data_IF_318474426735
#
_entry.id   IF_318474426735
#
_cell.length_a   1.000
_cell.length_b   1.000
_cell.length_c   1.000
_cell.angle_alpha   90.00
_cell.angle_beta   90.00
_cell.angle_gamma   90.00
#
_symmetry.space_group_name_H-M   'P 1'
#
loop_
_entity.id
_entity.type
_entity.pdbx_description
1 polymer ?
#
# COMPACT_ATOMS: atom_id res chain seq x y z
N UNK A 1 -10.75 -6.92 10.89
CA UNK A 1 -11.95 -7.30 11.52
C UNK A 1 -12.98 -8.05 10.12
N UNK A 2 -14.05 -7.19 9.27
CA UNK A 2 -14.57 -7.19 8.45
C UNK A 2 -13.77 -7.76 7.21
N UNK A 3 -12.69 -7.26 6.58
CA UNK A 3 -11.69 -8.65 5.76
C UNK A 3 -11.48 -9.41 6.27
N UNK A 4 -11.20 -9.99 7.45
CA UNK A 4 -10.72 -11.06 7.51
C UNK A 4 -11.86 -12.09 7.74
N UNK A 5 -12.84 -11.55 7.65
CA UNK A 5 -14.52 -12.47 7.47
C UNK A 5 -14.40 -12.71 6.04
N UNK A 6 -14.31 -11.62 5.17
CA UNK A 6 -14.31 -11.68 3.56
C UNK A 6 -13.42 -12.77 2.90
N UNK A 7 -12.15 -12.30 3.50
CA UNK A 7 -11.21 -12.98 3.42
C UNK A 7 -11.76 -14.69 3.34
N UNK A 8 -12.31 -15.38 4.59
CA UNK A 8 -12.56 -16.62 4.69
C UNK A 8 -13.61 -17.30 3.94
N UNK A 9 -14.86 -16.54 3.70
CA UNK A 9 -15.44 -16.77 2.88
C UNK A 9 -14.97 -16.96 1.17
N UNK A 10 -14.32 -15.55 0.96
CA UNK A 10 -13.26 -15.88 -0.57
C UNK A 10 -12.48 -17.43 -0.60
N UNK A 11 -11.74 -17.79 0.59
CA UNK A 11 -10.49 -18.59 0.58
C UNK A 11 -11.67 -20.12 0.70
N UNK A 12 -12.85 -20.52 1.26
CA UNK A 12 -13.56 -21.53 1.32
C UNK A 12 -14.37 -21.49 -0.24
N UNK A 13 -14.89 -20.18 -0.72
CA UNK A 13 -15.02 -20.30 -2.54
C UNK A 13 -13.56 -20.82 -3.17
N UNK A 14 -12.87 -21.00 -2.91
CA UNK A 14 -11.10 -21.13 -3.64
C UNK A 14 -10.82 -22.65 -3.16
N UNK A 15 -10.95 -23.13 -2.12
CA UNK A 15 -10.54 -24.12 -1.50
C UNK A 15 -10.02 -25.53 -2.25
N UNK A 16 -11.16 -25.84 -3.30
CA UNK A 16 -10.69 -26.71 -4.61
C UNK A 16 -9.58 -26.73 -5.56
N UNK A 17 -9.81 -24.81 -5.70
CA UNK A 17 -8.52 -24.24 -6.35
C UNK A 17 -7.02 -24.69 -6.16
N UNK A 18 -6.85 -24.16 -4.57
CA UNK A 18 -5.58 -24.05 -3.91
C UNK A 18 -5.31 -25.29 -3.62
N UNK A 19 -6.23 -26.54 -2.94
CA UNK A 19 -5.86 -28.08 -2.50
C UNK A 19 -5.24 -28.57 -4.30
N UNK A 20 -5.88 -28.30 -5.85
CA UNK A 20 -5.40 -28.73 -6.65
C UNK A 20 -4.14 -28.01 -6.93
N UNK A 21 -3.88 -26.96 -6.81
CA UNK A 21 -2.34 -26.63 -6.66
C UNK A 21 -1.61 -27.24 -6.14
N UNK A 22 -1.53 -27.56 -4.28
CA UNK A 22 -0.86 -28.22 -3.56
C UNK A 22 -0.73 -29.49 -4.61
N UNK A 23 -1.67 -30.29 -4.98
CA UNK A 23 -1.34 -31.56 -5.33
C UNK A 23 -0.60 -31.52 -6.93
N UNK A 24 -0.35 -30.73 -7.61
CA UNK A 24 0.50 -30.38 -8.59
C UNK A 24 2.01 -30.28 -7.93
N UNK A 25 2.17 -29.67 -6.98
CA UNK A 25 3.40 -29.50 -5.97
C UNK A 25 3.46 -27.95 -6.12
N UNK A 26 2.95 -27.33 -6.09
CA UNK A 26 2.82 -25.75 -6.55
C UNK A 26 3.44 -25.18 -4.84
N UNK A 27 4.51 -24.50 -4.79
CA UNK A 27 5.08 -24.45 -3.58
C UNK A 27 4.18 -22.68 -2.76
N UNK A 28 4.32 -23.00 -1.80
CA UNK A 28 3.81 -22.05 -0.74
C UNK A 28 3.72 -20.39 -1.38
N UNK A 29 4.62 -19.76 -2.20
CA UNK A 29 4.44 -18.82 -2.90
C UNK A 29 3.74 -18.31 -4.07
N UNK A 30 3.24 -19.61 -5.04
CA UNK A 30 2.30 -19.60 -5.83
C UNK A 30 0.74 -18.62 -5.00
N UNK A 31 0.61 -19.18 -4.26
CA UNK A 31 -0.68 -19.31 -3.22
C UNK A 31 -0.37 -17.63 -3.02
N UNK A 32 0.57 -17.21 -2.19
CA UNK A 32 1.11 -16.19 -1.41
C UNK A 32 1.16 -14.56 -3.21
N UNK A 33 1.84 -14.77 -4.11
CA UNK A 33 1.95 -14.15 -4.87
C UNK A 33 0.88 -13.14 -5.16
N UNK A 34 -0.84 -13.69 -5.64
CA UNK A 34 -1.35 -12.93 -5.48
C UNK A 34 -2.23 -11.34 -3.78
N UNK A 35 -2.13 -12.02 -3.14
CA UNK A 35 -2.17 -11.64 -1.74
C UNK A 35 -1.08 -10.11 -1.70
N UNK A 36 0.34 -10.96 -2.38
CA UNK A 36 0.97 -9.84 -2.35
C UNK A 36 0.76 -8.98 -3.08
N UNK A 37 0.37 -8.84 -4.53
CA UNK A 37 0.11 -7.98 -5.46
C UNK A 37 -0.85 -7.38 -4.95
N UNK A 38 -1.95 -7.84 -4.16
CA UNK A 38 -3.34 -6.58 -4.31
C UNK A 38 -2.34 -5.54 -2.67
N UNK A 39 -1.71 -6.28 -1.95
CA UNK A 39 -1.21 -5.07 -1.39
C UNK A 39 -0.29 -4.17 -1.36
N UNK A 40 0.58 -4.63 -2.53
CA UNK A 40 1.31 -3.33 -3.01
C UNK A 40 0.58 -2.35 -3.39
N UNK A 41 -0.43 -3.27 -4.73
CA UNK A 41 -1.67 -2.17 -5.20
C UNK A 41 -2.17 -1.14 -4.27
N UNK A 42 -2.71 -1.52 -3.61
CA UNK A 42 -3.37 -0.92 -2.32
C UNK A 42 -2.76 0.22 -1.65
N UNK A 43 -0.77 -0.12 -1.55
CA UNK A 43 -0.31 0.71 -0.65
C UNK A 43 0.45 1.77 -1.92
N UNK A 44 0.06 1.62 -3.29
CA UNK A 44 0.79 2.39 -4.27
C UNK A 44 -0.33 3.26 -4.36
N UNK A 45 -1.62 3.11 -4.29
CA UNK A 45 -2.66 3.75 -4.65
C UNK A 45 -3.05 4.87 -3.31
N UNK A 46 -2.81 4.17 -2.49
CA UNK A 46 -2.52 5.35 -0.83
C UNK A 46 -1.66 6.22 -0.88
N UNK A 47 -0.54 5.90 -1.42
CA UNK A 47 0.56 6.94 -1.25
C UNK A 47 0.60 7.86 -2.48
N UNK A 48 -0.10 7.28 -3.59
CA UNK A 48 -0.39 8.50 -4.85
C UNK A 48 -1.61 9.50 -4.56
N UNK A 49 -2.68 8.73 -3.46
CA UNK A 49 -3.54 9.69 -3.24
C UNK A 49 -2.94 10.67 -1.74
N UNK A 50 -2.01 9.92 -1.29
CA UNK A 50 -1.15 11.13 -0.44
C UNK A 50 -0.38 12.14 -0.77
N UNK A 51 -0.01 11.82 -1.85
CA UNK A 51 1.06 12.98 -2.60
C UNK A 51 -0.07 13.76 -3.62
N UNK A 52 -1.00 13.22 -3.89
CA UNK A 52 -2.01 14.10 -4.48
C UNK A 52 -2.97 15.34 -4.01
N UNK A 53 -2.87 14.79 -2.32
CA UNK A 53 -3.75 15.67 -1.76
C UNK A 53 -2.60 16.41 -0.89
N UNK A 54 -1.44 16.29 -1.10
CA UNK A 54 -0.41 17.00 -0.42
C UNK A 54 0.02 18.27 -1.69
N UNK A 55 -0.38 17.56 -2.95
CA UNK A 55 -0.07 18.76 -3.94
C UNK A 55 -1.43 19.74 -4.05
N UNK A 56 -2.44 19.39 -3.57
CA UNK A 56 -3.44 20.20 -3.68
C UNK A 56 -3.46 21.21 -2.64
N UNK A 57 -3.35 20.85 -0.96
CA UNK A 57 -3.39 21.54 0.15
C UNK A 57 -2.15 22.83 0.00
N UNK A 58 -0.47 22.46 -0.94
CA UNK A 58 -0.02 23.16 -1.22
C UNK A 58 -0.79 24.55 -2.22
N UNK A 59 -1.18 23.89 -3.47
CA UNK A 59 -1.70 24.97 -3.73
C UNK A 59 -3.01 25.94 -4.02
N UNK A 60 -3.62 25.73 -3.37
CA UNK A 60 -5.16 25.79 -2.06
C UNK A 60 -4.82 26.69 -0.85
N UNK A 61 -4.00 26.01 -0.07
CA UNK A 61 -3.64 26.73 1.36
C UNK A 61 -2.30 28.01 0.95
N UNK A 62 -1.47 27.89 0.09
CA UNK A 62 -0.33 28.40 -0.11
C UNK A 62 -0.60 29.73 -0.88
N UNK A 63 -1.80 29.66 -1.88
CA UNK A 63 -2.86 30.85 -2.60
C UNK A 63 -3.39 31.75 -1.83
N UNK A 64 -3.77 31.44 -0.65
CA UNK A 64 -4.52 31.90 0.15
C UNK A 64 -3.68 33.06 0.97
N UNK A 65 -2.50 32.23 1.68
CA UNK A 65 -1.84 33.08 2.63
C UNK A 65 -0.40 33.35 1.88
N UNK A 66 -0.18 34.53 1.57
CA UNK A 66 0.97 35.10 0.24
C UNK A 66 2.16 35.57 1.59
N UNK A 67 2.14 35.64 3.14
CA UNK A 67 2.75 35.61 4.15
C UNK A 67 3.99 34.39 4.37
N UNK A 68 3.77 33.49 3.66
CA UNK A 68 4.60 32.20 4.11
C UNK A 68 5.34 32.02 3.23
N UNK A 69 5.29 32.29 1.47
CA UNK A 69 6.04 32.75 0.35
C UNK A 69 6.85 33.43 0.89
N UNK A 70 7.47 34.34 1.60
CA UNK A 70 7.93 35.43 1.52
C UNK A 70 9.45 35.32 2.87
N UNK A 71 9.18 34.27 3.18
CA UNK A 71 10.81 33.38 4.46
C UNK A 71 11.59 32.51 3.40
N UNK A 72 12.54 33.25 2.41
CA UNK A 72 13.69 32.30 2.03
C UNK A 72 14.35 31.38 2.98
N UNK A 73 14.10 31.12 4.00
CA UNK A 73 14.34 30.33 5.43
C UNK A 73 13.89 29.29 5.59
N UNK A 74 12.44 29.21 4.90
CA UNK A 74 11.99 27.79 5.12
C UNK A 74 12.95 26.36 4.68
N UNK A 75 13.76 25.64 5.47
CA UNK A 75 14.02 24.45 4.57
C UNK A 75 12.79 23.63 4.55
N UNK A 76 12.19 23.88 3.41
CA UNK A 76 11.25 22.60 3.40
C UNK A 76 11.98 21.82 2.34
N UNK A 77 11.87 20.58 2.61
CA UNK A 77 12.60 19.40 1.55
C UNK A 77 11.68 19.49 0.36
N UNK A 78 12.12 19.63 -0.88
CA UNK A 78 12.10 19.83 -2.16
C UNK A 78 10.42 19.09 -2.66
N UNK A 79 9.67 19.73 -2.67
CA UNK A 79 8.30 19.05 -3.12
C UNK A 79 8.45 17.67 -3.47
N UNK A 80 8.93 17.46 -4.57
CA UNK A 80 9.61 16.48 -5.68
C UNK A 80 10.32 14.93 -4.71
N UNK A 81 11.40 15.64 -3.75
CA UNK A 81 11.61 14.63 -2.50
C UNK A 81 10.82 14.00 -1.63
N UNK A 82 9.77 15.22 -1.22
CA UNK A 82 9.03 14.35 -0.28
C UNK A 82 7.78 13.65 -0.87
N UNK A 83 7.27 13.51 -2.04
CA UNK A 83 6.55 13.17 -3.02
C UNK A 83 7.17 11.33 -3.24
N UNK A 84 8.54 11.43 -3.57
CA UNK A 84 9.64 10.10 -3.64
C UNK A 84 9.70 9.60 -2.59
N UNK A 85 9.81 9.81 -0.87
CA UNK A 85 9.79 9.21 0.05
C UNK A 85 8.25 8.94 0.04
N UNK A 86 7.37 9.35 -0.07
CA UNK A 86 6.34 9.29 0.08
C UNK A 86 5.79 7.97 -0.26
N UNK A 87 5.85 7.56 -1.69
CA UNK A 87 5.52 6.84 -2.32
C UNK A 87 6.53 5.74 -2.49
N UNK A 88 7.86 6.13 -2.23
CA UNK A 88 8.68 4.85 -1.70
C UNK A 88 8.57 3.77 -0.24
N UNK A 89 7.89 4.70 0.82
CA UNK A 89 7.59 4.61 2.09
C UNK A 89 5.95 3.61 1.34
N UNK A 90 5.37 4.34 0.82
CA UNK A 90 3.93 3.63 1.00
C UNK A 90 4.38 2.13 0.32
N UNK A 91 4.41 2.37 -1.02
CA UNK A 91 4.87 1.24 -1.12
C UNK A 91 5.89 0.17 -0.39
N UNK A 92 6.60 0.32 0.31
CA UNK A 92 7.40 -0.41 1.42
C UNK A 92 6.32 -0.69 1.86
N UNK A 93 5.58 -0.16 2.68
CA UNK A 93 4.30 -0.53 3.74
C UNK A 93 3.59 -1.53 3.26
N UNK A 94 2.91 -1.50 2.08
CA UNK A 94 1.98 -1.70 1.28
C UNK A 94 2.49 -3.49 0.97
N UNK A 95 3.96 -3.62 0.65
CA UNK A 95 4.75 -4.86 0.35
C UNK A 95 4.72 -5.71 2.19
N UNK A 96 5.53 -4.44 2.91
CA UNK A 96 5.55 -5.34 4.37
C UNK A 96 4.13 -5.91 4.68
N UNK A 97 3.53 -4.70 4.48
CA UNK A 97 1.74 -5.36 5.25
C UNK A 97 1.63 -6.64 4.72
N UNK A 98 1.29 -6.33 3.57
CA UNK A 98 1.39 -7.39 2.98
C UNK A 98 1.65 -9.01 3.27
N UNK A 99 3.65 -8.37 3.46
CA UNK A 99 4.10 -10.17 3.30
C UNK A 99 3.77 -10.60 4.83
N UNK A 100 3.82 -9.66 6.29
CA UNK A 100 3.40 -9.82 7.61
C UNK A 100 2.34 -10.11 7.46
N UNK A 101 1.15 -10.04 7.41
CA UNK A 101 -0.29 -10.02 7.41
C UNK A 101 -0.32 -12.02 7.10
N UNK A 102 0.51 -12.05 5.66
CA UNK A 102 0.31 -13.63 5.51
C UNK A 102 1.26 -14.86 5.45
N UNK A 103 2.58 -13.78 6.41
CA UNK A 103 2.87 -14.99 7.17
C UNK A 103 2.08 -15.51 8.56
N UNK A 104 1.35 -14.48 9.17
CA UNK A 104 1.12 -14.59 10.24
C UNK A 104 -0.53 -14.86 9.66
N UNK A 105 -0.89 -15.53 9.37
CA UNK A 105 -2.45 -16.43 9.05
C UNK A 105 -2.03 -17.55 7.85
N UNK A 106 -1.00 -17.90 7.72
CA UNK A 106 -0.41 -19.46 6.99
C UNK A 106 0.83 -19.83 7.78
N UNK A 107 0.43 -19.85 9.15
CA UNK A 107 1.02 -20.71 10.36
C UNK A 107 -0.02 -21.39 11.15
N UNK A 108 -1.12 -21.98 10.50
CA UNK A 108 -1.90 -22.72 10.45
C UNK A 108 -2.22 -23.82 9.68
#
# INVERSE_FOLDING_TARGET
>A
MLIANTIRLSIFSRRREVEVMKLVGATNWFVRGPFMLEGLLCGLAGALGAVLLLWLGKVLLIARIPQITNEDNVNALQFSLVGLIVLGLGLGLGALASGITLRRFLDV
#
